data_IF_770440940675
#
_entry.id   IF_770440940675
#
_cell.length_a   1.000
_cell.length_b   1.000
_cell.length_c   1.000
_cell.angle_alpha   90.00
_cell.angle_beta   90.00
_cell.angle_gamma   90.00
#
_symmetry.space_group_name_H-M   'P 1'
#
loop_
_entity.id
_entity.type
_entity.pdbx_description
1 polymer ?
#
# COMPACT_ATOMS: atom_id res chain seq x y z
N UNK A 1 -9.23 34.89 16.30
CA UNK A 1 -8.85 34.11 16.62
C UNK A 1 -7.91 33.61 15.55
N UNK A 2 -6.71 33.39 15.83
CA UNK A 2 -5.76 32.71 15.40
C UNK A 2 -5.73 31.48 14.55
N UNK A 3 -5.60 31.48 13.14
CA UNK A 3 -5.72 30.58 12.61
C UNK A 3 -3.97 30.08 12.49
N UNK A 4 -4.20 28.88 13.14
CA UNK A 4 -3.05 27.51 13.66
C UNK A 4 -2.67 27.29 11.98
N UNK A 5 -1.51 26.98 12.02
CA UNK A 5 -0.41 26.65 10.77
C UNK A 5 -0.77 25.75 9.98
N UNK A 6 -1.39 24.55 10.99
CA UNK A 6 -1.76 23.14 10.78
C UNK A 6 -2.92 22.56 10.75
N UNK A 7 -4.11 23.12 10.83
CA UNK A 7 -5.22 22.74 10.42
C UNK A 7 -4.86 21.79 8.75
N UNK A 8 -4.52 20.40 9.05
CA UNK A 8 -4.92 19.21 8.48
C UNK A 8 -6.07 19.26 8.01
N UNK A 9 -6.55 19.30 6.32
CA UNK A 9 -7.63 18.83 6.10
C UNK A 9 -7.81 17.24 6.12
N UNK A 10 -9.32 17.07 6.18
CA UNK A 10 -9.41 15.07 6.07
C UNK A 10 -8.88 14.72 4.77
N UNK A 11 -8.51 15.97 3.01
CA UNK A 11 -8.27 15.75 2.54
C UNK A 11 -6.71 15.41 2.43
N UNK A 12 -5.34 16.16 3.49
CA UNK A 12 -4.60 16.44 3.42
C UNK A 12 -3.99 14.99 4.33
N UNK A 13 -4.96 14.47 5.29
CA UNK A 13 -4.41 13.51 5.90
C UNK A 13 -4.41 12.17 5.39
N UNK A 14 -5.72 12.07 4.09
CA UNK A 14 -5.82 10.98 3.36
C UNK A 14 -4.76 10.60 2.25
N UNK A 15 -4.57 11.97 2.09
CA UNK A 15 -3.27 11.79 1.00
C UNK A 15 -1.79 11.77 1.51
N UNK A 16 -1.58 12.43 2.93
CA UNK A 16 -0.38 12.21 3.14
C UNK A 16 -0.11 10.63 3.75
N UNK A 17 -1.22 9.84 3.95
CA UNK A 17 -1.35 8.89 4.96
C UNK A 17 -1.04 7.48 3.01
N UNK A 18 -1.88 7.95 2.35
CA UNK A 18 -1.46 7.04 0.90
C UNK A 18 -0.02 7.44 0.56
N UNK A 19 0.75 8.66 0.49
CA UNK A 19 1.95 8.96 0.10
C UNK A 19 2.85 7.99 1.40
N UNK A 20 2.77 7.54 1.99
CA UNK A 20 3.29 6.93 3.25
C UNK A 20 3.19 5.80 2.79
N UNK A 21 1.78 4.89 2.86
CA UNK A 21 1.70 3.54 2.27
C UNK A 21 2.73 3.89 0.84
N UNK A 22 2.24 4.94 0.09
CA UNK A 22 3.38 4.45 -1.88
C UNK A 22 4.74 3.81 -1.34
N UNK A 23 5.29 5.15 -0.55
CA UNK A 23 6.78 5.41 -0.39
C UNK A 23 7.14 4.00 0.25
N UNK A 24 6.34 3.04 1.37
CA UNK A 24 6.75 1.79 1.70
C UNK A 24 6.31 0.83 1.27
N UNK A 25 5.20 1.20 0.10
CA UNK A 25 5.37 0.07 -0.69
C UNK A 25 6.53 -0.34 -1.80
N UNK A 26 6.92 1.15 -2.36
CA UNK A 26 8.15 1.30 -3.24
C UNK A 26 9.50 0.35 -2.69
N UNK A 27 9.44 0.99 -1.60
CA UNK A 27 11.03 0.12 -0.69
C UNK A 27 10.77 -0.55 -0.30
N UNK A 28 9.73 -1.49 0.03
CA UNK A 28 9.73 -3.38 0.38
C UNK A 28 9.70 -4.07 -1.41
N UNK A 29 8.86 -3.16 -2.39
CA UNK A 29 9.07 -3.79 -4.04
C UNK A 29 10.43 -4.08 -4.31
N UNK A 30 11.34 -2.73 -4.47
CA UNK A 30 13.21 -2.77 -4.75
C UNK A 30 13.81 -4.16 -3.90
N UNK A 31 14.00 -3.25 -2.33
CA UNK A 31 14.18 -4.83 -1.24
C UNK A 31 13.97 -6.30 -2.29
N UNK A 32 12.66 -6.30 -2.21
CA UNK A 32 12.07 -8.14 -2.60
C UNK A 32 12.71 -8.14 -4.17
N UNK A 33 12.99 -7.10 -4.76
CA UNK A 33 13.42 -7.24 -6.05
C UNK A 33 14.91 -7.55 -6.24
N UNK A 34 15.54 -7.05 -5.21
CA UNK A 34 17.39 -7.37 -4.87
C UNK A 34 17.48 -8.19 -4.23
N UNK A 35 16.33 -8.91 -3.43
CA UNK A 35 16.70 -10.02 -2.58
C UNK A 35 16.66 -11.31 -3.90
N UNK A 36 15.56 -11.63 -4.36
CA UNK A 36 15.53 -12.05 -6.09
C UNK A 36 16.23 -12.55 -6.48
N UNK A 37 16.89 -11.30 -6.64
CA UNK A 37 18.29 -11.39 -7.86
C UNK A 37 19.48 -11.73 -7.27
N UNK A 38 19.71 -11.42 -6.17
CA UNK A 38 20.85 -11.85 -5.44
C UNK A 38 21.19 -13.51 -5.87
N UNK A 39 22.42 -13.53 -6.55
CA UNK A 39 23.06 -14.75 -6.65
C UNK A 39 23.82 -15.29 -5.88
N UNK A 40 24.84 -14.37 -4.90
CA UNK A 40 24.91 -15.09 -3.34
C UNK A 40 24.04 -15.41 -2.43
N UNK A 41 23.07 -15.38 -2.44
CA UNK A 41 21.95 -15.48 -1.16
C UNK A 41 21.74 -17.63 -1.67
N UNK A 42 22.30 -18.30 -1.08
CA UNK A 42 21.89 -20.04 -0.83
C UNK A 42 20.30 -19.87 -0.26
N UNK A 43 19.27 -19.55 -1.57
CA UNK A 43 17.69 -19.57 -1.50
C UNK A 43 17.46 -20.94 -2.75
N UNK A 44 16.59 -21.55 -1.71
CA UNK A 44 15.85 -22.62 -2.50
C UNK A 44 14.94 -21.89 -3.95
N UNK A 45 15.26 -22.93 -5.27
CA UNK A 45 13.85 -22.68 -6.29
C UNK A 45 12.50 -21.91 -5.81
N UNK A 46 12.04 -22.60 -4.80
CA UNK A 46 11.15 -22.29 -4.40
C UNK A 46 10.58 -20.84 -3.57
N UNK A 47 11.81 -20.53 -2.72
CA UNK A 47 11.76 -19.29 -2.14
C UNK A 47 12.10 -18.03 -3.06
N UNK A 48 12.89 -18.50 -4.10
CA UNK A 48 13.16 -17.18 -5.38
C UNK A 48 11.96 -17.37 -6.01
N UNK A 49 11.40 -18.46 -6.34
CA UNK A 49 9.41 -18.07 -6.74
C UNK A 49 8.66 -17.03 -6.06
N UNK A 50 8.30 -17.83 -5.03
CA UNK A 50 7.75 -16.93 -4.16
C UNK A 50 7.99 -15.63 -3.34
N UNK A 51 9.43 -15.29 -4.07
CA UNK A 51 10.30 -13.69 -3.98
C UNK A 51 9.44 -13.26 -5.57
N UNK A 52 9.88 -13.63 -6.35
CA UNK A 52 9.02 -13.27 -7.43
C UNK A 52 7.44 -13.02 -7.81
N UNK A 53 7.07 -14.23 -7.17
CA UNK A 53 5.35 -13.55 -7.09
C UNK A 53 5.59 -12.95 -6.31
N UNK A 54 6.07 -12.14 -4.81
CA UNK A 54 5.70 -11.39 -4.34
C UNK A 54 6.83 -9.77 -4.91
N UNK A 55 7.30 -9.72 -5.41
CA UNK A 55 7.64 -8.25 -6.19
C UNK A 55 6.53 -7.86 -7.12
N UNK A 56 5.88 -9.22 -7.67
CA UNK A 56 4.92 -8.53 -8.93
C UNK A 56 4.06 -8.41 -8.03
N UNK A 57 3.30 -8.70 -6.85
CA UNK A 57 2.00 -8.43 -6.04
C UNK A 57 2.40 -7.24 -5.95
N UNK A 58 3.34 -7.21 -4.84
CA UNK A 58 3.65 -5.56 -4.69
C UNK A 58 3.82 -4.30 -5.53
N UNK A 59 4.14 -4.78 -6.36
CA UNK A 59 4.72 -3.89 -7.86
C UNK A 59 2.84 -3.66 -8.33
N UNK A 60 1.83 -4.09 -8.04
CA UNK A 60 0.84 -3.75 -8.43
C UNK A 60 -0.21 -3.33 -7.32
N UNK A 61 0.71 -3.14 -6.10
CA UNK A 61 -0.10 -2.43 -4.73
C UNK A 61 0.58 -0.89 -5.10
N UNK A 62 1.67 -0.97 -5.77
CA UNK A 62 1.96 0.29 -5.82
C UNK A 62 1.37 0.73 -7.09
N UNK A 63 1.31 0.27 -8.03
CA UNK A 63 0.50 1.25 -9.21
C UNK A 63 -1.23 1.77 -8.82
N UNK A 64 -1.51 0.68 -7.48
CA UNK A 64 -3.11 0.97 -7.06
C UNK A 64 -2.70 2.46 -6.27
N UNK A 65 -1.84 2.16 -5.19
CA UNK A 65 -1.58 3.11 -4.68
C UNK A 65 -1.44 4.43 -5.68
N UNK A 66 -1.09 4.60 -6.52
CA UNK A 66 -0.66 5.51 -6.93
C UNK A 66 -2.33 6.15 -7.52
N UNK A 67 -2.85 5.00 -8.48
CA UNK A 67 -3.93 5.93 -8.65
C UNK A 67 -4.97 6.26 -7.46
N UNK A 68 -5.11 5.80 -6.49
CA UNK A 68 -5.73 6.19 -5.39
C UNK A 68 -5.06 7.85 -4.72
N UNK A 69 -3.92 7.89 -5.21
CA UNK A 69 -2.91 8.92 -4.58
C UNK A 69 -3.78 10.07 -5.79
N UNK A 70 -3.87 9.80 -7.17
CA UNK A 70 -3.83 10.69 -7.97
C UNK A 70 -5.74 11.01 -8.21
N UNK A 71 -6.51 10.41 -7.60
CA UNK A 71 -7.81 10.65 -7.17
C UNK A 71 -8.08 11.64 -6.03
N UNK A 72 -7.56 11.43 -4.84
CA UNK A 72 -7.39 12.10 -4.18
C UNK A 72 -6.92 14.04 -4.51
N UNK A 73 -6.07 13.94 -5.45
CA UNK A 73 -5.25 15.19 -5.90
C UNK A 73 -6.50 15.80 -6.48
N UNK A 74 -6.80 14.98 -7.73
CA UNK A 74 -7.97 15.91 -8.42
C UNK A 74 -9.37 16.28 -7.95
N UNK A 75 -9.51 16.06 -6.43
CA UNK A 75 -10.95 15.76 -6.24
C UNK A 75 -11.70 16.82 -6.57
N UNK A 76 -12.74 16.65 -7.22
CA UNK A 76 -13.97 17.94 -7.57
C UNK A 76 -15.46 17.96 -7.08
N UNK A 77 -15.79 18.84 -6.90
CA UNK A 77 -17.45 18.51 -6.59
C UNK A 77 -17.86 17.85 -7.11
N UNK A 78 -18.42 18.20 -8.36
CA UNK A 78 -18.87 16.89 -9.72
C UNK A 78 -18.81 15.64 -9.55
N UNK A 79 -17.70 15.18 -9.69
CA UNK A 79 -16.88 14.02 -9.17
C UNK A 79 -16.91 13.12 -8.05
N UNK A 80 -17.20 14.12 -7.22
CA UNK A 80 -16.23 13.17 -6.15
C UNK A 80 -16.51 12.02 -5.33
N UNK A 81 -17.70 11.63 -5.33
CA UNK A 81 -18.68 10.44 -5.08
C UNK A 81 -17.83 9.15 -6.06
N UNK A 82 -17.41 9.60 -7.02
CA UNK A 82 -16.66 8.48 -7.90
C UNK A 82 -15.46 8.30 -7.71
N UNK A 83 -14.69 9.50 -7.35
CA UNK A 83 -13.58 9.59 -7.02
C UNK A 83 -13.10 8.84 -5.92
N UNK A 84 -13.97 8.81 -4.69
CA UNK A 84 -13.94 8.50 -3.41
C UNK A 84 -14.28 7.47 -3.54
N UNK A 85 -15.06 6.78 -4.79
CA UNK A 85 -15.26 5.40 -4.53
C UNK A 85 -14.03 4.51 -5.27
N UNK A 86 -12.87 5.15 -6.36
CA UNK A 86 -11.82 4.72 -6.94
C UNK A 86 -11.14 4.55 -6.26
N UNK A 87 -10.98 5.93 -5.03
CA UNK A 87 -9.98 5.49 -4.66
C UNK A 87 -9.57 4.61 -3.45
N UNK A 88 -11.11 4.63 -2.99
CA UNK A 88 -11.45 2.89 -2.14
C UNK A 88 -10.99 1.56 -2.59
N UNK A 89 -11.83 1.57 -3.53
CA UNK A 89 -11.42 0.26 -4.53
C UNK A 89 -10.14 -0.35 -4.51
N UNK A 90 -8.86 1.35 -5.02
CA UNK A 90 -7.60 0.81 -5.51
C UNK A 90 -6.46 0.73 -4.14
N UNK A 91 -7.24 1.12 -3.00
CA UNK A 91 -6.74 1.39 -1.65
C UNK A 91 -6.99 -0.08 -1.16
N UNK A 92 -8.39 -0.50 -1.42
CA UNK A 92 -8.53 -2.03 -1.04
C UNK A 92 -7.41 -3.15 -1.92
N UNK A 93 -7.56 -2.81 -3.50
CA UNK A 93 -7.00 -3.98 -4.23
C UNK A 93 -5.50 -3.99 -3.65
N UNK A 94 -4.64 -2.93 -3.46
CA UNK A 94 -3.50 -2.50 -2.64
C UNK A 94 -3.08 -3.51 -1.55
N UNK A 95 -4.59 -3.89 -0.02
CA UNK A 95 -4.51 -4.20 0.52
C UNK A 95 -3.83 -5.99 0.23
N UNK A 96 -5.16 -6.54 -1.05
CA UNK A 96 -5.39 -7.72 -1.39
C UNK A 96 -4.48 -7.86 -2.18
N UNK A 97 -3.24 -7.52 -2.37
CA UNK A 97 -2.11 -7.72 -3.32
C UNK A 97 -1.06 -8.06 -2.54
N UNK A 98 -0.97 -7.03 -0.99
CA UNK A 98 -0.07 -6.81 0.35
C UNK A 98 -0.15 -8.60 0.87
N UNK A 99 -1.60 -8.86 0.56
CA UNK A 99 -2.51 -10.00 1.49
C UNK A 99 -1.58 -10.91 0.60
N UNK A 100 -1.55 -11.27 -0.79
CA UNK A 100 -1.52 -12.32 -1.66
C UNK A 100 -0.25 -12.66 -1.41
N UNK A 101 0.78 -11.85 -1.61
CA UNK A 101 2.74 -11.96 -1.39
C UNK A 101 2.81 -12.39 0.28
N UNK A 102 1.98 -12.43 1.29
CA UNK A 102 2.01 -13.15 2.15
C UNK A 102 1.84 -14.76 2.29
N UNK A 103 0.99 -14.70 1.43
CA UNK A 103 0.36 -15.84 1.12
C UNK A 103 1.03 -16.52 -0.01
N UNK A 104 1.70 -16.47 -0.82
CA UNK A 104 2.69 -17.14 -1.70
C UNK A 104 4.21 -17.41 -0.86
N UNK A 105 4.20 -17.09 0.67
CA UNK A 105 5.16 -17.61 1.78
C UNK A 105 4.78 -18.54 2.89
N UNK A 106 3.34 -19.05 2.35
CA UNK A 106 3.08 -20.32 2.93
C UNK A 106 3.25 -21.95 1.98
N UNK A 107 3.87 -22.23 3.16
CA UNK A 107 4.63 -24.10 2.45
C UNK A 107 5.76 -23.58 2.59
N UNK A 108 6.35 -22.41 2.18
CA UNK A 108 7.85 -22.36 1.97
C UNK A 108 8.92 -22.18 3.36
N UNK A 109 9.94 -22.76 2.85
CA UNK A 109 11.00 -23.05 4.33
C UNK A 109 11.65 -21.87 4.36
N UNK A 110 12.71 -22.09 4.96
CA UNK A 110 13.64 -20.93 6.17
C UNK A 110 12.96 -19.84 6.54
N UNK A 111 12.84 -19.82 7.54
CA UNK A 111 11.99 -19.11 8.64
C UNK A 111 12.83 -17.79 8.85
N UNK A 112 14.25 -17.45 8.25
CA UNK A 112 14.90 -16.11 8.58
C UNK A 112 14.26 -15.10 7.17
N UNK A 113 14.17 -15.65 5.95
CA UNK A 113 13.82 -15.00 4.78
C UNK A 113 12.25 -14.50 4.94
N UNK A 114 11.73 -15.85 5.18
CA UNK A 114 10.09 -15.63 5.51
C UNK A 114 9.97 -14.74 6.32
N UNK A 115 10.58 -14.50 7.57
CA UNK A 115 10.20 -13.56 8.42
C UNK A 115 10.07 -12.24 8.67
N UNK A 116 11.35 -12.25 7.57
CA UNK A 116 12.21 -11.08 7.36
C UNK A 116 10.83 -10.08 6.37
N UNK A 117 10.52 -10.71 5.21
CA UNK A 117 9.40 -10.53 4.38
C UNK A 117 8.06 -10.03 4.69
N UNK A 118 7.62 -11.39 5.70
CA UNK A 118 6.20 -10.90 6.21
C UNK A 118 6.38 -10.01 7.11
N UNK A 119 7.24 -9.50 7.98
CA UNK A 119 7.38 -8.57 8.65
C UNK A 119 7.62 -6.97 7.96
N UNK A 120 8.25 -7.42 6.96
CA UNK A 120 8.03 -5.88 5.94
C UNK A 120 6.45 -5.23 5.35
N UNK A 121 6.11 -6.79 4.77
CA UNK A 121 4.92 -6.34 3.95
C UNK A 121 3.51 -6.08 4.92
N UNK A 122 3.58 -7.24 6.23
CA UNK A 122 2.50 -6.55 7.16
C UNK A 122 3.12 -4.90 7.27
N UNK A 123 3.66 -4.37 7.70
CA UNK A 123 4.41 -3.08 7.79
C UNK A 123 3.98 -1.94 6.87
N UNK A 124 3.81 -2.62 5.23
CA UNK A 124 2.82 -2.50 4.61
C UNK A 124 1.85 -2.02 4.33
N UNK A 125 0.58 -3.30 5.04
CA UNK A 125 -0.40 -3.63 5.25
C UNK A 125 -1.17 -2.88 5.84
N UNK A 126 -0.07 -2.28 6.89
CA UNK A 126 -0.57 -1.41 8.39
C UNK A 126 -0.87 0.06 7.86
N UNK A 127 -0.36 0.19 6.96
CA UNK A 127 0.18 1.59 6.50
C UNK A 127 -0.99 1.69 5.21
N UNK A 128 -0.86 0.74 4.73
CA UNK A 128 -2.43 1.03 3.46
C UNK A 128 -3.69 0.80 4.40
N UNK A 129 -3.51 0.01 5.36
CA UNK A 129 -5.08 0.26 5.87
C UNK A 129 -5.36 1.17 6.56
N UNK A 130 -4.18 2.17 7.28
CA UNK A 130 -4.73 3.45 7.99
C UNK A 130 -4.93 4.64 6.97
N UNK A 131 -4.45 4.40 5.62
CA UNK A 131 -4.21 5.29 4.01
C UNK A 131 -5.99 5.13 3.94
N UNK A 132 -6.60 3.97 3.96
CA UNK A 132 -7.90 3.61 3.79
C UNK A 132 -8.54 3.96 4.92
N UNK A 133 -8.74 4.10 5.62
CA UNK A 133 -9.16 4.83 6.89
C UNK A 133 -9.53 5.45 6.67
N UNK A 134 -8.26 6.90 6.47
CA UNK A 134 -8.58 8.14 6.09
C UNK A 134 -9.20 8.81 4.95
N UNK A 135 -9.25 7.66 3.84
CA UNK A 135 -10.30 8.01 3.05
C UNK A 135 -11.55 7.92 3.49
N UNK A 136 -11.99 6.61 3.99
CA UNK A 136 -13.54 6.62 4.76
C UNK A 136 -13.99 7.69 5.33
N UNK A 137 -12.80 8.17 6.28
CA UNK A 137 -13.23 9.70 7.12
C UNK A 137 -13.50 10.79 6.21
N UNK A 138 -12.93 10.67 5.24
CA UNK A 138 -13.21 11.54 4.07
C UNK A 138 -14.51 11.80 3.55
N UNK A 139 -14.19 10.48 2.75
CA UNK A 139 -15.65 10.66 2.35
C UNK A 139 -17.35 10.46 3.33
N UNK A 140 -17.18 10.23 4.27
CA UNK A 140 -18.18 10.74 5.33
C UNK A 140 -18.11 12.25 6.06
N UNK A 141 -17.01 12.66 6.30
CA UNK A 141 -16.81 14.37 6.28
C UNK A 141 -17.72 15.24 5.20
N UNK A 142 -17.88 14.45 4.09
CA UNK A 142 -18.73 15.23 3.06
C UNK A 142 -19.58 15.48 3.15
N UNK A 143 -20.21 14.03 3.09
CA UNK A 143 -22.17 13.38 3.45
C UNK A 143 -22.73 13.98 4.72
N UNK A 144 -22.15 14.95 5.40
CA UNK A 144 -22.53 15.80 6.26
C UNK A 144 -22.81 17.07 6.26
N UNK A 145 -22.28 17.88 5.19
CA UNK A 145 -22.57 19.08 4.69
C UNK A 145 -23.40 19.24 4.03
#
# INVERSE_FOLDING_TARGET
>A
MARHPFSKTPKDLAQAAVKVSLSRAKRVSNYLAQVSEAKDLKISKRQRGALSDCVEQISESVEELRQTLSELTHLRVETFRWQMSNAETWASAALTYEDTCLDGFQGVDGKELKSDVKRKIRNVGKVTSNALYMINRLDESRGKA
#
